data_IF_981499808686
#
_entry.id   IF_981499808686
#
_cell.length_a   1.000
_cell.length_b   1.000
_cell.length_c   1.000
_cell.angle_alpha   90.00
_cell.angle_beta   90.00
_cell.angle_gamma   90.00
#
_symmetry.space_group_name_H-M   'P 1'
#
loop_
_entity.id
_entity.type
_entity.pdbx_description
1 polymer ?
#
# COMPACT_ATOMS: atom_id res chain seq x y z
N UNK A 1 -1.18 4.68 -20.27
CA UNK A 1 -0.51 3.45 -19.93
C UNK A 1 0.00 4.03 -18.62
N UNK A 2 -0.53 3.00 -17.19
CA UNK A 2 0.41 3.51 -15.47
C UNK A 2 1.43 3.04 -15.51
N UNK A 3 2.37 3.72 -14.73
CA UNK A 3 3.31 3.44 -14.39
C UNK A 3 2.94 2.41 -13.18
N UNK A 4 4.16 1.19 -13.65
CA UNK A 4 3.41 0.24 -12.57
C UNK A 4 4.96 -0.29 -11.59
N UNK A 5 4.27 -0.32 -10.25
CA UNK A 5 5.13 -0.14 -9.33
C UNK A 5 5.29 -0.86 -8.11
N UNK A 6 5.99 -1.24 -7.70
CA UNK A 6 6.13 -2.67 -6.14
C UNK A 6 6.16 -1.80 -5.24
N UNK A 7 5.50 -2.08 -4.19
CA UNK A 7 5.79 -1.34 -2.78
C UNK A 7 6.91 -2.50 -1.78
N UNK A 8 8.23 -2.19 -1.48
CA UNK A 8 8.97 -3.04 -0.66
C UNK A 8 8.77 -2.75 0.55
N UNK A 9 8.51 -2.92 1.78
CA UNK A 9 8.24 -2.83 3.11
C UNK A 9 6.61 -2.08 3.29
N UNK A 10 5.20 -2.56 3.60
CA UNK A 10 4.35 -2.12 3.77
C UNK A 10 3.70 -2.21 5.26
N UNK A 11 4.57 -0.98 5.97
CA UNK A 11 4.52 -0.60 6.92
C UNK A 11 3.86 1.37 7.20
N UNK A 12 4.00 1.69 7.88
CA UNK A 12 3.75 3.39 7.76
C UNK A 12 3.58 4.13 6.55
N UNK A 13 4.77 3.96 5.77
CA UNK A 13 5.02 4.94 4.84
C UNK A 13 4.58 4.48 3.61
N UNK A 14 4.74 3.12 3.74
CA UNK A 14 4.37 2.13 2.55
C UNK A 14 2.50 2.00 2.23
N UNK A 15 1.81 1.87 3.58
CA UNK A 15 0.85 2.22 3.22
C UNK A 15 0.19 3.20 2.86
N UNK A 16 1.31 4.50 3.22
CA UNK A 16 0.40 5.95 2.97
C UNK A 16 0.51 6.35 1.26
N UNK A 17 1.66 5.65 1.01
CA UNK A 17 2.53 5.91 -1.09
C UNK A 17 0.98 4.83 -1.31
N UNK A 18 0.44 3.66 -0.82
CA UNK A 18 -0.27 2.42 -1.67
C UNK A 18 -1.81 3.85 -1.79
N UNK A 19 -2.29 4.22 -0.79
CA UNK A 19 -3.29 5.04 -0.31
C UNK A 19 -3.74 6.13 -1.36
N UNK A 20 -2.68 6.99 -1.07
CA UNK A 20 -2.60 7.74 -2.41
C UNK A 20 -2.26 7.40 -3.63
N UNK A 21 -1.36 6.58 -4.28
CA UNK A 21 -1.55 5.91 -5.34
C UNK A 21 -2.62 5.17 -5.70
N UNK A 22 -3.39 4.64 -5.00
CA UNK A 22 -5.11 3.51 -5.21
C UNK A 22 -5.88 4.60 -6.17
N UNK A 23 -5.45 6.06 -5.85
CA UNK A 23 -6.43 7.08 -6.47
C UNK A 23 -5.73 8.35 -7.17
N UNK A 24 -4.40 7.60 -8.04
CA UNK A 24 -3.77 7.93 -9.11
C UNK A 24 -4.15 7.53 -9.94
N UNK A 25 -4.84 8.16 -11.37
CA UNK A 25 -4.77 6.94 -12.36
C UNK A 25 -3.63 6.56 -13.14
N UNK A 26 -2.71 7.87 -13.26
CA UNK A 26 -1.07 7.01 -13.36
C UNK A 26 -0.53 6.32 -13.07
N UNK A 27 -0.89 5.68 -11.91
CA UNK A 27 0.02 4.79 -11.59
C UNK A 27 -0.96 3.61 -10.85
N UNK A 28 -0.13 2.51 -10.80
CA UNK A 28 -0.84 1.18 -10.46
C UNK A 28 -0.02 -0.21 -9.51
N UNK A 29 -0.34 0.17 -8.62
CA UNK A 29 0.42 -0.75 -7.81
C UNK A 29 0.43 -2.00 -7.76
N UNK A 30 1.07 -2.94 -8.48
CA UNK A 30 1.52 -4.65 -9.04
C UNK A 30 1.54 -5.25 -7.65
N UNK A 31 2.24 -4.33 -7.01
CA UNK A 31 2.97 -6.12 -6.29
C UNK A 31 3.32 -4.98 -4.60
N UNK A 32 2.95 -5.92 -3.72
CA UNK A 32 3.55 -6.02 -1.92
C UNK A 32 4.68 -6.82 -1.51
N UNK A 33 5.88 -6.27 -0.76
CA UNK A 33 6.37 -7.11 -0.48
C UNK A 33 7.03 -6.95 0.89
N UNK A 34 6.72 -8.14 1.65
CA UNK A 34 6.68 -7.76 3.30
C UNK A 34 7.11 -8.40 4.01
N UNK A 35 7.44 -8.73 5.43
CA UNK A 35 7.47 -9.86 6.27
C UNK A 35 6.77 -10.21 6.80
N UNK A 36 5.30 -9.82 7.10
CA UNK A 36 4.13 -10.56 7.68
C UNK A 36 3.32 -10.92 7.05
N UNK A 37 2.30 -11.52 6.97
CA UNK A 37 0.78 -12.12 6.40
C UNK A 37 0.15 -11.43 5.72
N UNK A 38 -0.59 -11.82 4.37
CA UNK A 38 -1.79 -11.20 3.81
C UNK A 38 -2.98 -10.31 4.62
N UNK A 39 -3.60 -10.91 6.14
CA UNK A 39 -4.34 -10.46 6.55
C UNK A 39 -3.99 -9.77 7.32
N UNK A 40 -2.74 -9.76 7.92
CA UNK A 40 -2.26 -8.52 8.70
C UNK A 40 -2.22 -7.21 8.31
N UNK A 41 -1.49 -7.47 6.78
CA UNK A 41 -1.24 -6.68 6.01
C UNK A 41 -2.35 -5.89 5.66
N UNK A 42 -3.45 -6.83 5.34
CA UNK A 42 -5.18 -5.79 5.24
C UNK A 42 -5.83 -5.10 6.12
N UNK A 43 -5.56 -6.36 7.33
CA UNK A 43 -5.81 -5.49 8.66
C UNK A 43 -5.44 -3.97 8.90
N UNK A 44 -4.05 -4.04 8.78
CA UNK A 44 -3.25 -2.50 8.73
C UNK A 44 -3.64 -1.72 7.73
N UNK A 45 -3.92 -1.81 6.66
CA UNK A 45 -4.60 -1.10 5.57
C UNK A 45 -6.04 -0.76 6.03
N UNK A 46 -6.37 -1.24 6.29
CA UNK A 46 -7.69 -0.77 6.40
C UNK A 46 -8.16 0.06 7.90
N UNK A 47 -7.45 -0.51 8.97
CA UNK A 47 -7.68 0.28 10.13
C UNK A 47 -6.31 1.07 10.49
N UNK A 48 -6.06 2.43 10.60
CA UNK A 48 -4.97 3.55 10.71
C UNK A 48 -4.97 4.15 12.08
N UNK A 49 -4.37 4.13 13.18
CA UNK A 49 -5.08 4.82 13.94
C UNK A 49 -4.44 6.07 14.13
N UNK A 50 -3.77 6.90 13.06
CA UNK A 50 -3.73 8.19 12.81
C UNK A 50 -4.30 9.05 11.89
N UNK A 51 -4.66 7.89 10.57
CA UNK A 51 -4.68 8.15 9.02
C UNK A 51 -6.52 7.51 8.82
N UNK A 52 -6.71 6.61 9.64
CA UNK A 52 -8.23 6.43 9.76
C UNK A 52 -7.96 4.81 8.55
#
# INVERSE_FOLDING_TARGET
>A
MALKVAVNGFGRIGRMVFRVAFHNPDIEVVAINDLTDTSTLAHLLKYDSVHG
#
